data_IF_322877313519
#
_entry.id   IF_322877313519
#
_cell.length_a   1.000
_cell.length_b   1.000
_cell.length_c   1.000
_cell.angle_alpha   90.00
_cell.angle_beta   90.00
_cell.angle_gamma   90.00
#
_symmetry.space_group_name_H-M   'P 1'
#
loop_
_entity.id
_entity.type
_entity.pdbx_description
1 polymer ?
#
# COMPACT_ATOMS: atom_id res chain seq x y z
N UNK A 1 -38.52 -56.40 -11.27
CA UNK A 1 -37.85 -54.91 -11.01
C UNK A 1 -38.36 -53.82 -12.21
N UNK A 2 -39.11 -53.33 -12.34
CA UNK A 2 -39.46 -52.37 -13.54
C UNK A 2 -39.08 -50.83 -13.45
N UNK A 3 -38.12 -50.58 -14.13
CA UNK A 3 -37.58 -49.14 -14.06
C UNK A 3 -38.93 -47.96 -14.72
N UNK A 4 -39.52 -47.49 -14.11
CA UNK A 4 -40.20 -46.22 -14.01
C UNK A 4 -38.98 -44.93 -14.41
N UNK A 5 -38.74 -44.32 -15.71
CA UNK A 5 -38.03 -43.43 -15.72
C UNK A 5 -39.26 -42.29 -16.35
N UNK A 6 -39.71 -41.28 -16.01
CA UNK A 6 -40.46 -40.16 -16.26
C UNK A 6 -39.53 -39.56 -17.55
N UNK A 7 -40.13 -39.54 -18.63
CA UNK A 7 -40.08 -38.61 -19.85
C UNK A 7 -40.74 -37.47 -19.62
N UNK A 8 -39.76 -36.17 -19.73
CA UNK A 8 -40.82 -34.66 -19.14
C UNK A 8 -40.03 -34.25 -20.63
N UNK A 9 -40.83 -34.53 -21.58
CA UNK A 9 -40.83 -33.06 -22.65
C UNK A 9 -40.24 -32.12 -22.64
N UNK A 10 -39.24 -31.35 -22.87
CA UNK A 10 -39.47 -30.35 -23.26
C UNK A 10 -39.23 -29.49 -24.42
N UNK A 11 -40.45 -28.75 -24.60
CA UNK A 11 -41.21 -27.81 -25.56
C UNK A 11 -40.83 -26.47 -25.09
N UNK A 12 -39.91 -25.70 -25.51
CA UNK A 12 -39.56 -24.46 -25.66
C UNK A 12 -39.29 -23.69 -27.02
N UNK A 13 -40.37 -23.12 -27.51
CA UNK A 13 -40.06 -22.15 -28.72
C UNK A 13 -39.11 -21.13 -28.45
N UNK A 14 -38.77 -21.28 -30.03
CA UNK A 14 -37.79 -20.23 -30.34
C UNK A 14 -39.00 -18.65 -30.51
N UNK A 15 -38.45 -17.24 -29.38
CA UNK A 15 -38.71 -16.39 -30.25
C UNK A 15 -37.94 -15.25 -29.60
N UNK A 16 -36.99 -14.66 -30.26
CA UNK A 16 -36.28 -13.61 -30.27
C UNK A 16 -37.26 -11.96 -30.44
N UNK A 17 -37.30 -11.28 -28.86
CA UNK A 17 -37.56 -10.02 -29.57
C UNK A 17 -36.24 -9.37 -28.89
N UNK A 18 -35.63 -8.01 -29.54
CA UNK A 18 -35.00 -7.37 -29.19
C UNK A 18 -35.68 -6.25 -28.37
N UNK A 19 -35.63 -5.59 -26.74
CA UNK A 19 -36.02 -4.13 -26.86
C UNK A 19 -34.69 -3.28 -25.91
N UNK A 20 -34.58 -2.83 -26.48
CA UNK A 20 -33.32 -1.77 -26.31
C UNK A 20 -33.82 -0.89 -24.99
N UNK A 21 -34.05 -0.93 -24.34
CA UNK A 21 -34.10 -0.17 -23.10
C UNK A 21 -33.30 0.48 -22.20
N UNK A 22 -32.44 1.60 -23.03
CA UNK A 22 -30.99 2.38 -22.67
C UNK A 22 -31.25 3.07 -21.60
N UNK A 23 -31.62 2.35 -20.08
CA UNK A 23 -31.54 2.88 -18.89
C UNK A 23 -29.93 3.16 -18.50
N UNK A 24 -30.14 4.87 -18.91
CA UNK A 24 -29.24 5.31 -18.33
C UNK A 24 -28.82 5.47 -17.26
N UNK A 25 -28.11 4.63 -16.62
CA UNK A 25 -27.68 4.70 -15.06
C UNK A 25 -26.40 5.95 -14.92
N UNK A 26 -27.17 7.20 -14.64
CA UNK A 26 -26.20 8.46 -14.39
C UNK A 26 -25.58 7.59 -12.93
N UNK A 27 -24.82 7.51 -12.89
CA UNK A 27 -23.76 7.05 -12.02
C UNK A 27 -23.12 8.91 -11.70
N UNK A 28 -23.55 8.90 -9.90
CA UNK A 28 -23.04 10.19 -9.95
C UNK A 28 -21.36 9.81 -9.91
N UNK A 29 -20.83 10.42 -10.89
CA UNK A 29 -19.21 10.16 -10.73
C UNK A 29 -18.78 11.39 -10.08
N UNK A 30 -18.20 10.83 -8.62
CA UNK A 30 -17.68 11.70 -8.51
C UNK A 30 -16.43 12.05 -8.63
N UNK A 31 -16.02 13.44 -9.26
CA UNK A 31 -14.92 13.46 -9.95
C UNK A 31 -14.56 14.81 -9.00
N UNK A 32 -14.02 14.06 -7.65
CA UNK A 32 -12.92 14.80 -6.86
C UNK A 32 -11.92 14.72 -7.67
N UNK A 33 -11.62 15.62 -8.87
CA UNK A 33 -10.61 15.67 -9.41
C UNK A 33 -9.51 16.33 -8.25
N UNK A 34 -8.70 15.76 -7.70
CA UNK A 34 -7.28 16.02 -7.58
C UNK A 34 -6.11 15.67 -8.29
N UNK A 35 -6.49 17.06 -9.03
CA UNK A 35 -5.06 17.24 -10.15
C UNK A 35 -3.60 17.26 -9.90
N UNK A 36 -3.29 15.80 -8.77
CA UNK A 36 -1.74 15.80 -8.71
C UNK A 36 -1.37 15.10 -10.03
N UNK A 37 -1.24 15.63 -11.49
CA UNK A 37 -0.33 15.37 -12.28
C UNK A 37 0.36 14.57 -12.15
N UNK A 38 0.64 13.54 -11.70
CA UNK A 38 2.10 12.57 -11.64
C UNK A 38 2.71 12.18 -12.94
N UNK A 39 2.26 12.48 -14.00
CA UNK A 39 2.56 12.07 -15.05
C UNK A 39 3.87 12.70 -15.30
N UNK A 40 5.31 11.87 -15.41
CA UNK A 40 5.95 11.96 -15.91
C UNK A 40 7.08 13.04 -16.53
N UNK A 41 7.66 13.78 -15.71
CA UNK A 41 8.50 15.07 -15.32
C UNK A 41 7.79 15.64 -14.75
N UNK A 42 8.97 15.71 -13.34
CA UNK A 42 8.77 16.53 -12.59
C UNK A 42 9.73 16.00 -10.85
N UNK A 43 10.79 15.85 -11.06
CA UNK A 43 11.33 15.90 -9.89
C UNK A 43 13.20 15.84 -10.40
N UNK A 44 14.12 16.52 -10.44
CA UNK A 44 15.47 16.39 -10.86
C UNK A 44 15.93 16.03 -12.43
N UNK A 45 16.54 17.36 -12.55
CA UNK A 45 17.48 17.27 -13.80
C UNK A 45 17.26 16.49 -14.93
N UNK A 46 16.61 17.19 -16.17
CA UNK A 46 16.89 16.91 -17.49
C UNK A 46 16.04 18.02 -18.48
N UNK A 47 16.60 18.56 -18.97
CA UNK A 47 16.55 19.64 -20.26
C UNK A 47 15.94 20.61 -20.16
N UNK A 48 16.96 22.01 -19.29
CA UNK A 48 17.17 23.21 -19.85
C UNK A 48 16.61 23.18 -21.33
N UNK A 49 15.53 24.15 -21.62
CA UNK A 49 15.22 24.40 -23.74
C UNK A 49 14.14 23.61 -24.16
N UNK A 50 12.85 23.35 -23.14
CA UNK A 50 11.98 23.00 -24.13
C UNK A 50 10.67 24.01 -23.35
N UNK A 51 10.97 25.10 -24.24
CA UNK A 51 9.86 26.32 -23.76
C UNK A 51 8.44 25.87 -23.81
N UNK A 52 7.81 25.74 -23.21
CA UNK A 52 6.10 25.20 -22.70
C UNK A 52 6.09 26.91 -22.86
N UNK A 53 5.40 27.22 -24.89
CA UNK A 53 5.00 28.23 -25.22
C UNK A 53 3.72 28.68 -24.36
N UNK A 54 3.01 28.11 -24.26
CA UNK A 54 1.37 28.38 -22.80
C UNK A 54 1.32 28.77 -22.05
N UNK A 55 1.97 29.96 -21.39
CA UNK A 55 1.39 30.40 -20.43
C UNK A 55 0.46 29.79 -19.48
N UNK A 56 0.46 29.73 -18.03
CA UNK A 56 -0.51 28.37 -17.25
C UNK A 56 -1.58 30.10 -17.37
N UNK A 57 -2.77 29.18 -17.29
CA UNK A 57 -3.78 30.62 -17.68
C UNK A 57 -4.05 30.86 -15.79
N UNK A 58 -3.68 32.07 -15.44
CA UNK A 58 -2.97 33.08 -14.55
C UNK A 58 -5.04 32.80 -13.65
N UNK A 59 -5.29 32.12 -12.74
CA UNK A 59 -6.39 31.64 -12.48
C UNK A 59 -6.10 32.45 -10.69
N UNK A 60 -6.99 33.68 -10.87
CA UNK A 60 -7.06 34.33 -9.80
C UNK A 60 -7.08 33.43 -8.53
N UNK A 61 -7.83 32.69 -8.29
CA UNK A 61 -8.14 31.21 -7.12
C UNK A 61 -7.14 31.25 -6.91
N UNK A 62 -6.25 30.75 -7.72
CA UNK A 62 -5.02 29.31 -7.54
C UNK A 62 -4.12 30.62 -6.82
N UNK A 63 -3.54 31.33 -7.27
CA UNK A 63 -3.02 32.87 -6.95
C UNK A 63 -2.98 32.84 -5.17
N UNK A 64 -3.97 33.40 -5.37
CA UNK A 64 -5.01 33.55 -3.83
C UNK A 64 -4.77 32.51 -2.58
N UNK A 65 -5.32 30.95 -3.21
CA UNK A 65 -4.88 29.92 -2.71
C UNK A 65 -3.34 29.46 -2.19
N UNK A 66 -2.68 29.55 -3.28
CA UNK A 66 -1.08 29.58 -3.09
C UNK A 66 -0.13 31.12 -1.71
N UNK A 67 -0.91 31.87 -1.71
CA UNK A 67 -0.24 32.84 -1.60
C UNK A 67 -1.07 32.84 0.39
N UNK A 68 -2.67 32.62 0.16
CA UNK A 68 -3.02 32.36 1.57
C UNK A 68 -2.48 30.69 2.21
N UNK A 69 -2.01 29.84 1.54
CA UNK A 69 -1.44 28.93 2.28
C UNK A 69 -0.51 29.67 3.11
N UNK A 70 -0.63 28.82 4.34
CA UNK A 70 0.58 29.28 5.30
C UNK A 70 1.79 28.45 4.85
N UNK A 71 2.62 29.48 4.34
CA UNK A 71 3.99 29.34 3.97
C UNK A 71 4.29 28.10 5.03
N UNK A 72 4.59 27.17 4.86
CA UNK A 72 5.80 26.13 5.33
C UNK A 72 6.68 26.77 5.42
N UNK A 73 7.11 27.54 6.70
CA UNK A 73 7.91 28.21 7.29
C UNK A 73 9.18 27.54 6.92
N UNK A 74 9.60 27.98 6.06
CA UNK A 74 10.88 27.00 5.42
C UNK A 74 11.44 25.60 6.05
N UNK A 75 10.71 24.61 6.06
CA UNK A 75 11.83 23.52 6.49
C UNK A 75 13.39 23.80 6.25
N UNK A 76 13.92 24.42 6.75
CA UNK A 76 15.13 25.07 7.25
C UNK A 76 15.79 24.39 5.63
N UNK A 77 16.00 24.50 4.72
CA UNK A 77 16.49 24.05 3.34
C UNK A 77 18.21 23.58 4.15
N UNK A 78 18.65 22.18 4.35
CA UNK A 78 19.75 22.38 5.30
C UNK A 78 20.54 22.93 4.22
N UNK A 79 20.92 23.79 5.28
CA UNK A 79 22.44 25.04 4.74
C UNK A 79 23.02 23.87 4.07
N UNK A 80 24.00 24.09 3.24
CA UNK A 80 24.85 22.98 2.64
C UNK A 80 26.15 23.47 3.73
N UNK A 81 26.24 22.26 4.30
CA UNK A 81 27.31 22.27 5.50
C UNK A 81 28.91 22.85 5.34
N UNK A 82 29.11 23.56 5.78
CA UNK A 82 30.92 24.37 6.40
C UNK A 82 30.49 23.27 7.77
N UNK A 83 31.91 22.80 8.14
CA UNK A 83 31.90 22.06 9.28
C UNK A 83 31.78 23.01 10.68
N UNK A 84 30.24 22.46 10.98
CA UNK A 84 30.00 23.03 12.45
C UNK A 84 30.84 22.57 13.69
N UNK A 85 31.22 23.41 14.68
CA UNK A 85 31.62 23.30 15.66
C UNK A 85 30.80 21.60 16.22
N UNK A 86 30.59 21.06 15.84
CA UNK A 86 29.63 19.50 15.92
C UNK A 86 29.86 18.79 15.28
N UNK A 87 31.08 18.92 14.20
CA UNK A 87 30.98 17.88 13.45
C UNK A 87 32.17 16.66 13.79
N UNK A 88 31.69 15.54 13.14
CA UNK A 88 32.65 14.61 13.56
C UNK A 88 34.28 14.16 13.42
N UNK A 89 34.23 16.05 12.44
CA UNK A 89 36.27 15.92 12.39
C UNK A 89 36.81 16.61 13.29
N UNK A 90 36.05 17.15 14.59
CA UNK A 90 36.91 18.19 15.48
C UNK A 90 37.29 17.26 16.55
N UNK A 91 38.40 18.10 16.69
CA UNK A 91 39.45 16.98 17.93
C UNK A 91 38.76 17.08 19.33
N UNK A 92 39.16 14.97 19.52
CA UNK A 92 37.87 14.53 20.65
C UNK A 92 38.32 15.39 21.69
N UNK A 93 39.82 16.47 22.34
CA UNK A 93 40.16 16.51 23.24
C UNK A 93 38.71 17.85 23.91
N UNK A 94 38.41 18.11 23.07
CA UNK A 94 37.39 19.27 23.39
C UNK A 94 35.77 19.00 23.60
N UNK A 95 35.66 18.24 22.61
CA UNK A 95 34.14 17.51 22.86
C UNK A 95 34.09 16.49 24.04
N UNK A 96 33.18 16.85 25.08
CA UNK A 96 33.25 16.05 26.10
C UNK A 96 31.96 15.21 25.59
N UNK A 97 31.66 14.05 26.39
CA UNK A 97 30.36 13.05 26.25
C UNK A 97 29.10 13.33 25.58
N UNK A 98 28.90 13.00 24.37
CA UNK A 98 27.63 13.18 23.64
C UNK A 98 26.69 12.73 24.22
N UNK A 99 25.52 13.35 24.94
CA UNK A 99 24.40 12.26 25.50
C UNK A 99 23.91 12.02 24.31
N UNK A 100 23.75 10.99 24.45
CA UNK A 100 22.77 9.67 23.51
C UNK A 100 21.17 9.98 23.76
N UNK A 101 20.69 10.87 25.30
CA UNK A 101 19.46 10.95 24.88
C UNK A 101 18.66 12.03 23.99
N UNK A 102 19.85 13.15 23.64
CA UNK A 102 19.56 14.13 23.12
C UNK A 102 18.57 13.57 21.50
N UNK A 103 19.16 12.65 20.73
CA UNK A 103 19.24 12.03 19.59
C UNK A 103 17.50 11.14 20.06
N UNK A 104 17.13 10.69 21.30
CA UNK A 104 15.93 9.81 20.74
C UNK A 104 14.89 10.52 20.96
N UNK A 105 14.82 11.92 21.54
CA UNK A 105 13.61 12.81 21.05
C UNK A 105 13.08 13.06 20.12
N UNK A 106 14.35 13.34 18.98
CA UNK A 106 13.79 13.54 17.65
C UNK A 106 12.78 12.70 16.63
N UNK A 107 12.86 11.57 17.10
CA UNK A 107 12.83 10.45 16.64
C UNK A 107 11.14 9.57 16.90
N UNK A 108 10.28 10.94 17.98
CA UNK A 108 9.18 10.31 18.11
C UNK A 108 7.79 10.43 17.50
N UNK A 109 7.53 9.72 16.45
CA UNK A 109 6.60 9.63 15.31
C UNK A 109 5.63 10.81 15.75
N UNK A 110 5.29 11.55 15.15
CA UNK A 110 4.30 12.54 15.31
C UNK A 110 2.73 12.20 15.30
N UNK A 111 2.36 12.79 16.36
CA UNK A 111 0.66 11.44 16.66
C UNK A 111 -0.22 11.75 15.38
N UNK A 112 -0.90 10.59 15.38
CA UNK A 112 -1.38 10.34 14.32
C UNK A 112 -2.70 11.68 14.19
N UNK A 113 -2.83 12.68 13.59
CA UNK A 113 -4.40 13.30 13.13
C UNK A 113 -5.38 12.50 12.31
N UNK A 114 -6.24 12.32 13.04
CA UNK A 114 -7.59 11.69 12.67
C UNK A 114 -8.04 11.99 11.69
N UNK A 115 -8.53 13.62 11.71
CA UNK A 115 -8.73 14.53 10.52
C UNK A 115 -8.51 14.17 9.47
N UNK A 116 -7.02 14.67 9.53
CA UNK A 116 -6.47 14.39 8.47
C UNK A 116 -5.87 13.20 7.57
N UNK A 117 -5.92 12.07 8.62
CA UNK A 117 -6.02 11.00 7.63
C UNK A 117 -7.12 10.80 6.93
N UNK A 118 -8.01 10.78 7.52
CA UNK A 118 -9.77 10.31 7.30
C UNK A 118 -9.70 10.42 5.37
N UNK A 119 -9.66 11.65 5.01
CA UNK A 119 -9.46 11.27 3.43
C UNK A 119 -8.58 10.34 2.83
N UNK A 120 -7.70 9.76 3.61
CA UNK A 120 -6.58 8.80 3.30
C UNK A 120 -7.11 7.08 3.65
N UNK A 121 -7.53 7.19 4.71
CA UNK A 121 -7.59 5.75 5.23
C UNK A 121 -9.44 5.44 4.71
N UNK A 122 -10.35 6.22 4.44
CA UNK A 122 -11.99 5.84 4.27
C UNK A 122 -11.72 6.47 3.21
N UNK A 123 -11.72 6.66 1.56
CA UNK A 123 -12.02 7.67 1.01
C UNK A 123 -13.49 7.35 0.62
N UNK A 124 -14.46 6.37 1.04
CA UNK A 124 -15.86 6.00 0.68
C UNK A 124 -16.19 5.76 2.00
N UNK A 125 -16.75 6.44 2.60
CA UNK A 125 -17.45 6.24 3.91
C UNK A 125 -18.87 5.89 3.80
N UNK A 126 -19.58 6.23 3.41
CA UNK A 126 -21.06 5.64 2.70
C UNK A 126 -21.11 3.99 2.62
N UNK A 127 -20.17 3.67 1.88
CA UNK A 127 -20.09 1.98 1.50
C UNK A 127 -19.16 1.46 2.41
N UNK A 128 -18.33 2.14 3.32
CA UNK A 128 -17.83 1.35 4.62
C UNK A 128 -19.33 0.93 5.22
N UNK A 129 -20.00 2.34 5.99
CA UNK A 129 -21.34 1.85 6.54
C UNK A 129 -22.54 1.24 6.34
N UNK A 130 -22.55 0.82 4.62
CA UNK A 130 -23.31 -0.05 4.61
C UNK A 130 -23.12 -1.60 4.62
N UNK A 131 -21.38 -1.87 4.48
CA UNK A 131 -21.33 -2.85 4.47
C UNK A 131 -20.74 -3.11 6.14
N UNK A 132 -20.24 -2.33 6.92
CA UNK A 132 -20.82 -2.42 8.41
C UNK A 132 -22.02 -2.68 8.89
N UNK A 133 -22.94 -2.27 8.53
CA UNK A 133 -24.39 -2.25 9.01
C UNK A 133 -24.93 -4.10 8.48
N UNK A 134 -24.10 -4.78 7.40
CA UNK A 134 -24.17 -5.45 6.79
C UNK A 134 -23.54 -7.23 7.65
N UNK A 135 -22.37 -6.34 8.10
CA UNK A 135 -21.53 -7.29 8.59
C UNK A 135 -22.37 -7.52 10.41
N UNK A 136 -23.08 -6.62 11.15
CA UNK A 136 -23.12 -6.43 12.33
C UNK A 136 -24.47 -7.19 12.43
N UNK A 137 -25.45 -7.15 11.50
CA UNK A 137 -26.77 -8.11 11.47
C UNK A 137 -26.62 -9.43 10.60
N UNK A 138 -25.35 -9.59 9.67
CA UNK A 138 -25.00 -11.12 10.17
C UNK A 138 -24.29 -11.61 11.43
N UNK A 139 -23.39 -10.62 12.11
CA UNK A 139 -23.15 -11.53 13.64
C UNK A 139 -24.18 -11.62 14.72
N UNK A 140 -24.85 -10.88 14.53
CA UNK A 140 -26.26 -10.97 15.05
C UNK A 140 -27.40 -12.33 15.06
N UNK A 141 -27.47 -12.56 13.86
CA UNK A 141 -27.71 -13.44 13.17
C UNK A 141 -26.94 -14.79 13.28
N UNK A 142 -25.66 -15.14 13.73
CA UNK A 142 -25.38 -16.03 14.00
C UNK A 142 -25.04 -15.97 15.77
N UNK A 143 -25.30 -15.31 16.45
CA UNK A 143 -25.60 -15.11 17.63
C UNK A 143 -24.51 -15.18 18.35
N UNK A 144 -23.30 -14.34 17.69
CA UNK A 144 -21.89 -14.59 18.45
C UNK A 144 -21.23 -15.86 18.02
N UNK A 145 -21.57 -16.59 17.06
CA UNK A 145 -21.08 -17.96 16.79
C UNK A 145 -19.91 -17.66 15.61
N UNK A 146 -18.91 -18.16 16.18
CA UNK A 146 -17.61 -17.67 15.55
C UNK A 146 -17.38 -19.01 14.79
N UNK A 147 -16.88 -18.75 12.94
CA UNK A 147 -16.43 -19.54 12.35
C UNK A 147 -15.11 -19.84 12.43
N UNK A 148 -14.43 -21.58 12.27
CA UNK A 148 -13.08 -21.80 12.93
C UNK A 148 -12.42 -20.81 11.85
N UNK A 149 -12.74 -20.63 10.67
CA UNK A 149 -11.68 -19.69 10.14
C UNK A 149 -11.62 -17.73 10.67
N UNK A 150 -12.95 -17.51 11.97
CA UNK A 150 -12.74 -16.61 12.55
C UNK A 150 -11.80 -16.61 13.47
N UNK A 151 -11.95 -17.26 14.38
CA UNK A 151 -11.26 -17.98 15.30
C UNK A 151 -9.69 -18.21 15.07
N UNK A 152 -9.21 -18.93 14.22
CA UNK A 152 -7.78 -18.71 13.79
C UNK A 152 -7.39 -17.27 13.64
N UNK A 153 -8.27 -16.92 12.46
CA UNK A 153 -7.75 -14.98 12.19
C UNK A 153 -7.34 -13.90 13.46
N UNK A 154 -8.31 -14.69 14.46
CA UNK A 154 -8.03 -13.90 15.54
C UNK A 154 -7.22 -14.25 16.37
N UNK A 155 -6.76 -16.05 16.85
CA UNK A 155 -5.75 -16.01 17.35
C UNK A 155 -4.03 -15.88 16.83
N UNK A 156 -4.31 -16.37 15.62
CA UNK A 156 -3.42 -16.46 14.87
C UNK A 156 -2.13 -15.35 14.12
N UNK A 157 -1.08 -14.74 14.32
CA UNK A 157 -0.19 -13.76 13.87
C UNK A 157 0.42 -14.00 12.54
N UNK A 158 -0.39 -13.59 11.31
CA UNK A 158 0.13 -14.12 9.93
C UNK A 158 0.48 -12.47 9.84
N UNK A 159 1.66 -12.43 8.78
CA UNK A 159 1.91 -11.72 7.40
C UNK A 159 2.42 -11.64 6.56
N UNK A 160 1.37 -11.08 5.47
CA UNK A 160 1.81 -11.78 4.16
C UNK A 160 2.04 -10.73 3.56
N UNK A 161 3.44 -11.00 2.93
CA UNK A 161 4.25 -9.90 1.85
C UNK A 161 4.51 -10.43 0.72
N UNK A 162 4.16 -9.35 -0.27
CA UNK A 162 4.63 -9.67 -1.71
C UNK A 162 5.58 -8.95 -2.34
N UNK A 163 6.16 -9.35 -2.85
CA UNK A 163 7.48 -9.05 -3.32
C UNK A 163 7.21 -8.16 -5.08
N UNK A 164 8.10 -7.29 -4.85
CA UNK A 164 8.22 -6.87 -6.48
C UNK A 164 8.33 -7.83 -7.11
N UNK A 165 8.21 -7.10 -8.71
CA UNK A 165 8.66 -8.35 -10.24
C UNK A 165 9.61 -8.74 -9.85
N UNK A 166 9.84 -9.65 -9.80
CA UNK A 166 11.14 -10.50 -10.03
C UNK A 166 11.51 -10.21 -11.62
N UNK A 167 12.58 -10.33 -12.37
CA UNK A 167 13.46 -10.61 -13.46
C UNK A 167 13.68 -11.60 -13.70
N UNK A 168 12.20 -12.82 -14.00
CA UNK A 168 12.63 -14.27 -14.05
C UNK A 168 10.79 -14.61 -14.54
N UNK A 169 11.01 -15.68 -15.05
CA UNK A 169 9.57 -16.57 -15.38
C UNK A 169 9.28 -17.43 -13.59
N UNK A 170 7.75 -17.39 -13.93
CA UNK A 170 7.25 -18.20 -12.90
C UNK A 170 7.99 -19.56 -12.85
N UNK A 171 8.02 -20.06 -13.94
CA UNK A 171 8.69 -21.60 -14.33
C UNK A 171 9.65 -21.74 -13.65
N UNK A 172 10.86 -20.87 -13.72
CA UNK A 172 12.04 -20.80 -12.86
C UNK A 172 11.72 -20.29 -11.52
N UNK A 173 11.17 -19.49 -11.31
CA UNK A 173 10.98 -19.17 -9.65
C UNK A 173 10.06 -20.39 -8.53
N UNK A 174 9.00 -21.13 -9.49
CA UNK A 174 8.20 -21.90 -8.82
C UNK A 174 9.37 -23.20 -7.90
N UNK A 175 10.53 -23.83 -8.90
CA UNK A 175 11.61 -24.77 -7.83
C UNK A 175 11.88 -24.04 -6.51
N UNK A 176 12.68 -22.71 -6.66
CA UNK A 176 12.71 -21.83 -5.32
C UNK A 176 11.57 -21.60 -4.28
N UNK A 177 10.42 -21.60 -4.50
CA UNK A 177 9.20 -21.40 -4.30
C UNK A 177 9.18 -22.78 -3.03
N UNK A 178 8.83 -23.49 -3.96
CA UNK A 178 8.97 -25.15 -3.21
C UNK A 178 9.97 -25.64 -2.24
N UNK A 179 11.23 -25.55 -2.46
CA UNK A 179 12.11 -25.13 -1.29
C UNK A 179 12.55 -24.67 -0.10
N UNK A 180 11.70 -23.45 -0.29
CA UNK A 180 11.46 -23.02 1.13
C UNK A 180 9.90 -22.94 1.99
N UNK A 181 8.96 -23.59 0.89
CA UNK A 181 7.76 -23.44 1.44
C UNK A 181 7.88 -24.53 2.98
N UNK A 182 7.36 -24.38 3.84
CA UNK A 182 7.04 -25.04 4.84
C UNK A 182 8.66 -24.85 5.70
N UNK A 183 9.70 -24.27 5.40
CA UNK A 183 10.54 -23.91 6.20
C UNK A 183 10.43 -22.76 7.13
N UNK A 184 11.54 -22.62 8.16
CA UNK A 184 11.50 -21.60 9.00
C UNK A 184 12.39 -20.39 8.20
N UNK A 185 11.93 -18.87 8.64
CA UNK A 185 12.13 -17.87 7.44
C UNK A 185 13.64 -18.24 7.40
N UNK A 186 14.18 -18.40 8.65
CA UNK A 186 15.96 -18.32 8.97
C UNK A 186 16.49 -19.28 8.18
N UNK A 187 15.95 -20.43 7.88
CA UNK A 187 16.58 -21.52 7.13
C UNK A 187 16.32 -21.62 5.94
N UNK A 188 15.22 -20.72 5.57
CA UNK A 188 14.75 -19.81 3.78
C UNK A 188 16.44 -18.98 3.55
N UNK A 189 16.19 -17.89 4.80
CA UNK A 189 17.35 -16.82 4.15
C UNK A 189 18.63 -18.30 4.19
N UNK A 190 19.13 -18.98 5.18
CA UNK A 190 20.10 -19.85 5.03
C UNK A 190 20.28 -20.28 3.16
N UNK A 191 19.22 -20.77 3.27
CA UNK A 191 18.96 -22.01 1.65
C UNK A 191 19.37 -20.71 0.45
N UNK A 192 18.26 -19.77 0.37
CA UNK A 192 18.56 -18.90 -0.49
C UNK A 192 20.19 -17.65 -0.72
N UNK A 193 20.59 -17.54 0.42
CA UNK A 193 21.86 -17.03 0.40
C UNK A 193 23.35 -18.65 -0.23
N UNK A 194 23.02 -19.99 0.11
CA UNK A 194 23.70 -20.83 -0.74
C UNK A 194 23.56 -21.24 -2.01
N UNK A 195 22.31 -21.08 -2.59
CA UNK A 195 21.43 -21.09 -3.93
C UNK A 195 22.75 -20.61 -4.95
N UNK A 196 22.55 -21.43 -5.66
CA UNK A 196 23.73 -21.31 -7.16
C UNK A 196 22.83 -20.45 -8.27
N UNK A 197 21.25 -20.05 -8.28
CA UNK A 197 20.38 -19.73 -8.57
C UNK A 197 20.16 -17.89 -8.78
N UNK A 198 20.35 -16.91 -9.70
CA UNK A 198 20.15 -15.73 -9.93
C UNK A 198 18.97 -15.24 -9.31
N UNK A 199 17.88 -15.58 -8.85
CA UNK A 199 16.62 -15.09 -8.43
C UNK A 199 17.04 -15.37 -7.08
N UNK A 200 18.10 -16.51 -6.58
CA UNK A 200 17.70 -16.78 -4.72
C UNK A 200 17.97 -15.51 -4.04
N UNK A 201 19.05 -14.81 -4.97
CA UNK A 201 19.23 -13.13 -4.07
C UNK A 201 18.39 -12.45 -4.05
N UNK A 202 17.77 -12.01 -4.74
CA UNK A 202 16.59 -10.99 -5.17
C UNK A 202 15.34 -11.79 -3.53
N UNK A 203 15.01 -12.94 -3.95
CA UNK A 203 14.35 -13.83 -2.69
C UNK A 203 14.61 -14.12 -1.30
N UNK A 204 15.81 -13.64 -1.16
CA UNK A 204 16.83 -13.76 -0.22
C UNK A 204 16.48 -12.48 0.62
N UNK A 205 16.61 -11.41 -0.20
CA UNK A 205 16.11 -9.84 0.18
C UNK A 205 14.67 -9.13 0.66
N UNK A 206 13.92 -10.44 -0.63
CA UNK A 206 12.39 -10.23 -0.24
C UNK A 206 11.95 -10.84 1.13
N UNK A 207 12.97 -12.12 1.80
CA UNK A 207 12.24 -12.72 2.67
C UNK A 207 12.75 -12.06 3.83
N UNK A 208 13.80 -11.07 3.98
CA UNK A 208 14.81 -10.26 4.68
C UNK A 208 13.63 -9.08 5.24
N UNK A 209 13.45 -8.09 4.18
CA UNK A 209 12.01 -7.64 4.38
C UNK A 209 10.92 -7.94 5.17
N UNK A 210 10.54 -8.95 4.80
CA UNK A 210 9.38 -9.50 5.08
C UNK A 210 9.57 -9.94 6.74
N UNK A 211 10.49 -10.40 7.11
CA UNK A 211 10.57 -11.04 8.23
C UNK A 211 10.77 -9.45 9.29
N UNK A 212 11.41 -8.17 8.80
CA UNK A 212 11.40 -7.06 9.48
C UNK A 212 10.14 -6.54 9.41
N UNK A 213 9.36 -6.54 8.32
CA UNK A 213 7.83 -6.22 8.22
C UNK A 213 7.09 -6.85 9.44
N UNK A 214 7.22 -8.53 9.23
CA UNK A 214 6.59 -9.07 10.35
C UNK A 214 6.98 -8.64 12.06
N UNK A 215 8.36 -8.37 11.96
CA UNK A 215 8.58 -8.31 13.63
C UNK A 215 7.41 -6.53 13.64
N UNK A 216 8.06 -5.83 12.73
CA UNK A 216 7.67 -4.27 13.23
C UNK A 216 6.22 -3.92 13.01
N UNK A 217 5.62 -4.94 12.06
CA UNK A 217 3.69 -4.30 11.77
C UNK A 217 2.93 -5.20 12.68
N UNK A 218 3.60 -6.49 13.21
CA UNK A 218 2.84 -7.95 13.79
C UNK A 218 2.96 -8.54 15.26
N UNK A 219 4.35 -7.47 15.50
CA UNK A 219 5.17 -8.29 16.67
C UNK A 219 4.93 -9.32 16.51
N UNK A 220 5.89 -10.27 15.63
CA UNK A 220 6.42 -11.18 15.61
C UNK A 220 7.73 -11.99 16.01
#
# INVERSE_FOLDING_TARGET
MSLHLPSRRVVRSAASLTSSTKNTFLIPRAQHRTLFDFGTKGWGFGRANQLDTHAKPANPLTEEYLRRKPKKEAQIAPTRGGLSSSSILEDEDVAGPKDVDAKKEKSKPQPRNPHTMAAALDPDPKNRMRWERKMVIRDIHKRGRMTRAQALKKAERVSLSKSHDFRTSVKKLVPLARQIAGKTVEDAIIQMRFSKKKAAKEVKEHLEHAKNEAIVRRGM
#
